data_IF_782738854634
#
_entry.id   IF_782738854634
#
_cell.length_a   1.000
_cell.length_b   1.000
_cell.length_c   1.000
_cell.angle_alpha   90.00
_cell.angle_beta   90.00
_cell.angle_gamma   90.00
#
_symmetry.space_group_name_H-M   'P 1'
#
loop_
_entity.id
_entity.type
_entity.pdbx_description
1 polymer ?
#
# COMPACT_ATOMS: atom_id res chain seq x y z
N UNK A 1 5.96 -43.86 8.22
CA UNK A 1 4.42 -43.58 7.94
C UNK A 1 4.76 -42.77 6.95
N UNK A 2 4.31 -42.85 5.72
CA UNK A 2 4.32 -41.80 4.70
C UNK A 2 2.69 -41.77 4.14
N UNK A 3 2.24 -40.53 4.56
CA UNK A 3 1.17 -39.55 3.98
C UNK A 3 1.16 -39.27 2.82
N UNK A 4 0.58 -39.80 2.35
CA UNK A 4 -0.13 -39.58 0.65
C UNK A 4 -1.42 -38.61 0.68
N UNK A 5 -1.31 -37.42 0.16
CA UNK A 5 -2.12 -36.48 -0.09
C UNK A 5 -2.82 -37.01 -1.15
N UNK A 6 -4.03 -37.10 -1.68
CA UNK A 6 -4.49 -37.31 -2.78
C UNK A 6 -5.11 -35.64 -3.24
N UNK A 7 -4.87 -35.10 -4.54
CA UNK A 7 -5.93 -33.78 -4.71
C UNK A 7 -6.71 -34.50 -5.66
N UNK A 8 -7.84 -33.70 -5.16
CA UNK A 8 -9.23 -34.33 -6.18
C UNK A 8 -9.40 -32.98 -6.57
N UNK A 9 -9.27 -32.65 -7.86
CA UNK A 9 -9.61 -31.64 -9.05
C UNK A 9 -11.01 -31.94 -9.47
N UNK A 10 -11.52 -31.09 -8.78
CA UNK A 10 -13.35 -30.86 -9.00
C UNK A 10 -13.39 -29.64 -10.12
N UNK A 11 -13.08 -29.94 -11.82
CA UNK A 11 -13.41 -29.64 -13.01
C UNK A 11 -15.10 -29.13 -12.94
N UNK A 12 -15.92 -27.86 -12.38
CA UNK A 12 -17.33 -28.39 -12.75
C UNK A 12 -17.21 -27.38 -14.47
N UNK A 13 -18.10 -28.33 -14.74
CA UNK A 13 -18.52 -28.22 -16.21
C UNK A 13 -19.20 -27.03 -16.31
N UNK A 14 -19.27 -26.71 -17.24
CA UNK A 14 -20.04 -25.66 -18.32
C UNK A 14 -21.18 -26.65 -19.23
N UNK A 15 -22.48 -26.82 -18.75
CA UNK A 15 -23.50 -27.17 -19.62
C UNK A 15 -24.52 -25.90 -20.08
N UNK A 16 -24.65 -25.81 -21.55
CA UNK A 16 -25.36 -24.97 -22.33
C UNK A 16 -26.35 -25.85 -22.70
N UNK A 17 -27.14 -25.38 -23.02
CA UNK A 17 -28.77 -26.12 -23.32
C UNK A 17 -29.61 -24.95 -23.66
N UNK A 18 -29.99 -24.46 -24.81
CA UNK A 18 -31.02 -24.03 -25.69
C UNK A 18 -32.61 -24.23 -25.41
N UNK A 19 -33.47 -23.60 -25.54
CA UNK A 19 -34.09 -22.94 -26.12
C UNK A 19 -35.98 -23.76 -25.49
N UNK A 20 -36.88 -23.23 -24.86
CA UNK A 20 -38.26 -22.83 -25.13
C UNK A 20 -38.95 -22.21 -25.43
N UNK A 21 -39.88 -21.29 -26.67
CA UNK A 21 -40.64 -21.05 -27.02
C UNK A 21 -42.13 -21.59 -26.41
N UNK A 22 -42.67 -20.54 -26.16
CA UNK A 22 -44.27 -20.90 -26.10
C UNK A 22 -44.84 -19.14 -25.81
N UNK A 23 -45.13 -18.27 -26.32
CA UNK A 23 -46.29 -18.58 -27.11
C UNK A 23 -47.64 -17.79 -26.08
N UNK A 24 -48.15 -16.84 -26.26
CA UNK A 24 -49.68 -16.34 -25.37
C UNK A 24 -49.66 -14.85 -26.18
N UNK A 25 -50.13 -14.77 -26.86
CA UNK A 25 -51.24 -13.36 -27.54
C UNK A 25 -51.08 -12.26 -27.59
N UNK A 26 -50.97 -11.81 -28.62
CA UNK A 26 -51.77 -10.39 -29.59
C UNK A 26 -52.87 -9.99 -29.38
N UNK A 27 -53.55 -9.10 -28.88
CA UNK A 27 -54.81 -8.68 -28.98
C UNK A 27 -54.71 -6.86 -29.01
N UNK A 28 -55.46 -6.41 -30.01
CA UNK A 28 -55.52 -5.50 -31.37
C UNK A 28 -55.41 -4.15 -31.64
N UNK A 29 -54.30 -3.21 -32.44
CA UNK A 29 -55.11 -2.12 -32.77
C UNK A 29 -55.70 -0.83 -32.45
N UNK A 30 -55.57 -0.38 -31.71
CA UNK A 30 -56.13 1.56 -31.75
C UNK A 30 -55.55 1.94 -32.88
N UNK A 31 -56.49 2.50 -33.38
CA UNK A 31 -56.51 3.74 -34.37
C UNK A 31 -55.79 4.79 -34.09
N UNK A 32 -54.31 5.06 -35.27
CA UNK A 32 -54.49 6.94 -34.51
C UNK A 32 -54.92 7.62 -35.96
N UNK A 33 -55.58 8.00 -36.01
CA UNK A 33 -55.96 8.75 -37.41
C UNK A 33 -55.03 10.18 -37.67
N UNK A 34 -54.25 10.15 -39.15
CA UNK A 34 -53.59 11.02 -39.68
C UNK A 34 -54.31 12.05 -39.44
N UNK A 35 -53.88 13.11 -38.45
CA UNK A 35 -54.11 14.82 -38.95
C UNK A 35 -52.95 15.43 -40.05
N UNK A 36 -53.48 16.11 -41.31
CA UNK A 36 -52.65 16.57 -41.82
C UNK A 36 -51.89 17.72 -41.35
N UNK A 37 -50.93 18.05 -41.78
CA UNK A 37 -49.71 19.11 -42.39
C UNK A 37 -50.40 20.17 -42.79
N UNK A 38 -49.97 21.30 -41.80
CA UNK A 38 -49.22 22.87 -42.83
C UNK A 38 -48.03 23.41 -42.06
N UNK A 39 -47.46 23.44 -42.94
CA UNK A 39 -46.19 24.45 -42.99
C UNK A 39 -46.04 25.76 -42.24
N UNK A 40 -45.58 26.71 -41.42
CA UNK A 40 -44.76 27.97 -41.56
C UNK A 40 -43.34 27.53 -41.53
N UNK A 41 -42.72 28.02 -42.21
CA UNK A 41 -41.05 28.84 -42.30
C UNK A 41 -41.05 29.41 -41.66
N UNK A 42 -39.75 29.13 -40.96
CA UNK A 42 -39.07 30.30 -40.36
C UNK A 42 -37.53 29.76 -40.33
N UNK A 43 -36.74 30.06 -41.48
CA UNK A 43 -34.99 30.11 -41.24
C UNK A 43 -34.50 30.99 -40.24
N UNK A 44 -33.64 30.65 -39.41
CA UNK A 44 -32.29 31.56 -39.17
C UNK A 44 -31.16 31.22 -38.47
N UNK A 45 -30.27 30.63 -39.44
CA UNK A 45 -28.83 30.46 -38.32
C UNK A 45 -28.31 29.57 -37.18
N UNK A 46 -27.16 28.44 -37.89
CA UNK A 46 -26.44 27.70 -37.65
C UNK A 46 -25.40 28.83 -36.84
N UNK A 47 -23.97 27.77 -36.18
CA UNK A 47 -23.86 26.65 -35.54
C UNK A 47 -22.70 26.74 -34.30
N UNK A 48 -23.05 26.18 -33.37
CA UNK A 48 -21.78 26.04 -32.44
C UNK A 48 -21.99 25.04 -31.18
N UNK A 49 -20.63 24.25 -30.77
CA UNK A 49 -21.35 22.92 -30.56
C UNK A 49 -21.10 23.08 -28.77
N UNK A 50 -22.00 21.84 -29.01
CA UNK A 50 -22.13 21.45 -27.61
C UNK A 50 -21.20 19.83 -27.39
N UNK A 51 -19.66 20.49 -27.62
CA UNK A 51 -18.54 19.44 -27.01
C UNK A 51 -19.07 19.23 -25.32
N UNK A 52 -20.27 18.07 -25.50
CA UNK A 52 -20.68 17.31 -24.33
C UNK A 52 -19.22 17.15 -23.38
N UNK A 53 -18.86 18.23 -22.62
CA UNK A 53 -17.90 17.04 -21.74
C UNK A 53 -18.12 16.08 -20.94
N UNK A 54 -17.60 15.18 -21.61
CA UNK A 54 -17.60 13.44 -20.87
C UNK A 54 -17.15 14.12 -19.41
N UNK A 55 -17.67 14.60 -18.30
CA UNK A 55 -17.67 15.03 -17.07
C UNK A 55 -17.55 13.39 -16.46
N UNK A 56 -16.50 12.69 -16.58
CA UNK A 56 -16.41 11.84 -16.13
C UNK A 56 -16.75 11.08 -14.65
N UNK A 57 -18.20 11.10 -14.53
CA UNK A 57 -18.60 10.56 -12.96
C UNK A 57 -17.58 10.02 -12.05
N UNK A 58 -17.27 10.85 -11.36
CA UNK A 58 -16.10 10.74 -10.24
C UNK A 58 -17.17 9.76 -9.43
N UNK A 59 -16.98 8.33 -9.69
CA UNK A 59 -17.15 7.20 -8.90
C UNK A 59 -17.34 7.62 -7.19
N UNK A 60 -18.01 7.73 -6.26
CA UNK A 60 -17.81 8.19 -4.93
C UNK A 60 -17.01 7.55 -4.67
N UNK A 61 -16.08 8.01 -4.29
CA UNK A 61 -14.88 6.42 -4.14
C UNK A 61 -14.97 6.72 -2.49
N UNK A 62 -15.20 5.30 -1.88
CA UNK A 62 -15.92 5.03 -0.16
C UNK A 62 -14.70 5.74 0.51
N UNK A 63 -15.78 6.70 1.87
CA UNK A 63 -14.98 6.98 2.68
C UNK A 63 -14.66 6.37 3.73
N UNK A 64 -13.33 6.07 3.88
CA UNK A 64 -12.69 5.44 4.46
C UNK A 64 -11.84 5.51 6.02
N UNK A 65 -11.94 7.21 6.02
CA UNK A 65 -11.22 7.91 6.81
C UNK A 65 -11.57 7.81 8.27
N UNK A 66 -10.82 7.87 9.23
CA UNK A 66 -11.16 7.54 10.86
C UNK A 66 -10.45 6.26 11.37
N UNK A 67 -10.70 6.34 12.23
CA UNK A 67 -10.03 5.30 13.32
C UNK A 67 -10.50 4.04 13.29
N UNK A 68 -10.13 2.72 13.13
CA UNK A 68 -10.33 1.11 13.14
C UNK A 68 -9.98 0.74 13.72
N UNK A 69 -10.85 -0.63 13.97
CA UNK A 69 -10.21 -2.12 14.56
C UNK A 69 -10.51 -2.93 13.61
N UNK A 70 -9.12 -3.52 13.11
CA UNK A 70 -9.29 -5.35 12.44
C UNK A 70 -8.95 -6.11 13.66
N UNK A 71 -9.79 -6.99 13.01
CA UNK A 71 -9.93 -8.67 13.98
C UNK A 71 -8.86 -9.66 13.04
N UNK A 72 -7.72 -10.12 13.36
CA UNK A 72 -7.08 -11.12 12.32
C UNK A 72 -7.24 -12.53 13.38
N UNK A 73 -6.80 -13.46 12.96
CA UNK A 73 -7.08 -14.86 13.65
C UNK A 73 -6.56 -14.96 14.82
N UNK A 74 -5.21 -14.26 15.26
CA UNK A 74 -4.39 -14.20 16.26
C UNK A 74 -3.99 -12.43 16.72
N UNK A 75 -4.52 -11.82 15.48
CA UNK A 75 -4.18 -10.45 16.33
C UNK A 75 -5.27 -9.34 16.19
N UNK A 76 -5.53 -8.16 16.70
CA UNK A 76 -6.76 -7.52 17.04
C UNK A 76 -5.50 -6.05 16.68
N UNK A 77 -5.94 -5.50 15.48
CA UNK A 77 -4.92 -4.31 15.13
C UNK A 77 -5.73 -2.99 15.25
N UNK A 78 -5.44 -1.83 16.13
CA UNK A 78 -5.91 -0.80 16.17
C UNK A 78 -5.23 0.24 14.59
N UNK A 79 -5.89 0.87 14.14
CA UNK A 79 -5.19 1.82 13.12
C UNK A 79 -6.28 3.18 12.54
N UNK A 80 -5.38 4.28 12.15
CA UNK A 80 -6.34 5.29 11.79
C UNK A 80 -5.90 5.64 10.48
N UNK A 81 -7.02 5.84 9.80
CA UNK A 81 -6.65 6.28 8.02
C UNK A 81 -6.67 7.72 7.80
N UNK A 82 -6.33 7.94 7.44
CA UNK A 82 -6.65 9.16 5.85
C UNK A 82 -6.44 8.99 4.73
N UNK A 83 -7.43 9.67 3.97
CA UNK A 83 -7.88 9.38 2.81
C UNK A 83 -7.95 10.86 1.96
N UNK A 84 -7.04 10.74 0.72
CA UNK A 84 -7.12 11.63 -0.02
C UNK A 84 -7.50 11.19 -1.88
N UNK A 85 -9.08 11.14 -2.10
CA UNK A 85 -9.18 10.54 -3.46
C UNK A 85 -9.44 9.17 -3.28
N UNK A 86 -8.33 8.30 -3.48
CA UNK A 86 -8.14 6.86 -3.45
C UNK A 86 -6.93 5.96 -2.47
N UNK A 87 -5.98 7.22 -2.35
CA UNK A 87 -5.26 7.35 -1.40
C UNK A 87 -5.47 7.11 -0.27
N UNK A 88 -5.03 6.04 0.75
CA UNK A 88 -5.07 5.45 1.71
C UNK A 88 -3.83 5.88 2.44
N UNK A 89 -3.87 6.64 3.83
CA UNK A 89 -2.31 6.25 4.13
C UNK A 89 -2.35 6.57 6.44
N UNK A 90 -1.52 5.88 7.00
CA UNK A 90 -1.87 6.50 8.47
C UNK A 90 -1.08 5.25 8.98
N UNK A 91 -1.59 4.93 10.47
CA UNK A 91 -0.59 4.28 11.27
C UNK A 91 -1.53 3.31 11.97
N UNK A 92 -0.61 1.87 12.31
CA UNK A 92 -1.51 0.84 12.97
C UNK A 92 -0.53 0.62 14.01
N UNK A 93 -1.18 -0.11 14.95
CA UNK A 93 -0.64 -0.97 16.61
C UNK A 93 -1.56 -2.21 16.48
N UNK A 94 -0.81 -2.92 17.53
CA UNK A 94 -1.43 -4.20 18.17
C UNK A 94 -0.65 -3.88 19.49
N UNK A 95 -1.60 -4.23 20.44
CA UNK A 95 -0.76 -4.59 21.62
C UNK A 95 -0.55 -6.60 22.06
N UNK A 96 -0.86 -6.91 20.74
CA UNK A 96 -1.09 -8.57 21.31
C UNK A 96 -0.49 -9.24 20.34
N UNK A 97 -0.18 -10.43 19.76
CA UNK A 97 1.03 -11.29 21.42
C UNK A 97 1.71 -10.46 21.75
N UNK A 98 2.65 -9.45 21.17
CA UNK A 98 3.25 -8.24 21.43
C UNK A 98 3.53 -7.06 20.94
N UNK A 99 3.42 -6.36 21.74
CA UNK A 99 3.25 -4.56 21.22
C UNK A 99 3.85 -4.47 19.52
N UNK A 100 3.56 -3.39 19.53
CA UNK A 100 4.39 -2.92 18.00
C UNK A 100 3.34 -1.99 16.98
N UNK A 101 4.27 -1.08 16.96
CA UNK A 101 3.62 0.16 15.85
C UNK A 101 4.17 -0.06 14.16
N UNK A 102 3.12 0.40 13.26
CA UNK A 102 3.31 0.37 12.11
C UNK A 102 2.81 1.73 11.18
N UNK A 103 3.18 1.37 9.98
CA UNK A 103 2.33 2.73 8.94
C UNK A 103 1.75 1.86 7.87
N UNK A 104 0.56 2.24 7.61
CA UNK A 104 -0.67 1.94 6.67
C UNK A 104 -0.26 2.81 5.27
N UNK A 105 -0.27 1.98 4.10
CA UNK A 105 -0.55 2.54 3.10
C UNK A 105 -1.44 1.98 1.97
N UNK A 106 -2.43 2.37 1.28
CA UNK A 106 -3.09 1.53 0.21
C UNK A 106 -4.00 2.42 -0.57
N UNK A 107 -5.01 1.68 -1.19
CA UNK A 107 -5.83 2.07 -2.36
C UNK A 107 -7.12 1.69 -1.93
N UNK A 108 -8.13 2.74 -1.78
CA UNK A 108 -9.42 2.86 -2.47
C UNK A 108 -10.27 2.40 -3.52
N UNK A 109 -10.71 1.77 -4.18
CA UNK A 109 -11.38 1.35 -5.19
C UNK A 109 -13.31 1.72 -4.96
N UNK A 110 -14.00 1.31 -6.10
CA UNK A 110 -15.76 1.83 -5.78
C UNK A 110 -15.96 0.97 -4.60
N UNK A 111 -15.86 -0.45 -4.71
CA UNK A 111 -16.24 -1.26 -3.88
C UNK A 111 -15.31 -2.37 -3.15
N UNK A 112 -14.27 -2.03 -3.50
CA UNK A 112 -12.77 -2.72 -2.74
C UNK A 112 -11.34 -1.65 -2.14
N UNK A 113 -10.87 -2.47 -1.72
CA UNK A 113 -9.62 -1.75 -0.56
C UNK A 113 -8.48 -2.77 -0.70
N UNK A 114 -7.33 -2.21 -1.10
CA UNK A 114 -6.01 -2.45 -0.61
C UNK A 114 -5.60 -1.86 0.24
N UNK A 115 -4.93 -2.95 1.47
CA UNK A 115 -3.72 -2.23 2.35
C UNK A 115 -2.46 -2.93 2.86
N UNK A 116 -2.06 -2.22 2.76
CA UNK A 116 -0.35 -2.44 3.49
C UNK A 116 -0.07 -1.93 4.88
N UNK A 117 0.39 -3.21 5.27
CA UNK A 117 0.50 -2.39 7.05
C UNK A 117 2.54 -3.01 6.82
N UNK A 118 3.12 -2.08 7.37
CA UNK A 118 4.41 -2.11 7.58
C UNK A 118 4.58 -1.76 8.66
N UNK A 119 5.70 -3.27 9.54
CA UNK A 119 5.95 -3.15 10.67
C UNK A 119 7.02 -3.50 11.26
N UNK A 120 7.66 -3.09 12.54
CA UNK A 120 9.02 -3.66 12.73
C UNK A 120 8.48 -4.45 14.20
N UNK A 121 8.78 -5.51 14.23
CA UNK A 121 8.00 -6.43 15.16
C UNK A 121 9.07 -7.25 15.98
N UNK A 122 9.46 -7.23 17.61
CA UNK A 122 10.87 -8.00 17.97
C UNK A 122 12.06 -7.56 16.85
N UNK A 123 11.95 -6.69 16.56
CA UNK A 123 13.19 -6.25 15.40
C UNK A 123 13.19 -7.12 14.25
N UNK A 124 11.86 -8.01 13.71
CA UNK A 124 12.16 -8.58 12.37
C UNK A 124 11.17 -6.90 11.48
N UNK A 125 10.87 -7.29 10.21
CA UNK A 125 10.28 -6.68 9.37
C UNK A 125 8.98 -7.23 9.13
N UNK A 126 7.75 -7.03 9.16
CA UNK A 126 6.68 -7.51 8.90
C UNK A 126 6.25 -6.85 7.78
N UNK A 127 5.55 -7.36 6.59
CA UNK A 127 4.92 -6.65 5.82
C UNK A 127 3.21 -7.71 5.79
N UNK A 128 2.24 -6.97 6.31
CA UNK A 128 1.09 -7.59 6.06
C UNK A 128 0.11 -6.59 4.68
N UNK A 129 -0.31 -7.46 3.98
CA UNK A 129 -1.09 -6.86 2.69
C UNK A 129 -2.37 -7.10 2.91
N UNK A 130 -3.84 -6.60 2.65
CA UNK A 130 -4.46 -6.82 3.14
C UNK A 130 -5.74 -6.68 1.96
N UNK A 131 -6.86 -7.33 1.18
CA UNK A 131 -7.52 -7.45 0.47
C UNK A 131 -9.02 -7.46 0.65
N UNK A 132 -9.65 -6.38 0.57
CA UNK A 132 -10.80 -6.62 0.74
C UNK A 132 -12.37 -6.03 0.59
N UNK A 133 -13.54 -5.58 0.84
CA UNK A 133 -14.58 -4.62 0.65
C UNK A 133 -14.88 -4.12 1.74
N UNK A 134 -14.91 -3.03 1.97
CA UNK A 134 -15.55 -2.28 2.82
C UNK A 134 -16.61 -1.74 2.21
N UNK A 135 -17.90 -1.42 3.83
CA UNK A 135 -19.06 -1.19 3.20
C UNK A 135 -19.61 -0.17 4.86
N UNK A 136 -20.07 1.01 5.17
CA UNK A 136 -20.84 1.19 5.62
C UNK A 136 -20.32 1.29 7.30
N UNK A 137 -18.94 1.46 7.71
CA UNK A 137 -18.25 1.19 8.30
C UNK A 137 -17.49 -0.42 8.73
N UNK A 138 -17.70 -1.09 7.81
CA UNK A 138 -17.11 -2.01 8.06
C UNK A 138 -16.07 -2.54 7.12
N UNK A 139 -15.15 -3.75 7.25
CA UNK A 139 -14.04 -4.00 6.19
C UNK A 139 -13.94 -5.54 6.16
N UNK A 140 -14.85 -6.11 5.26
CA UNK A 140 -14.16 -7.99 5.48
C UNK A 140 -13.40 -7.88 4.39
N UNK A 141 -12.52 -9.12 4.36
CA UNK A 141 -11.26 -9.49 3.20
C UNK A 141 -10.75 -10.54 3.87
N UNK A 142 -9.64 -10.69 3.22
CA UNK A 142 -8.15 -11.57 3.52
C UNK A 142 -6.96 -11.09 3.78
N UNK A 143 -6.03 -11.71 4.26
CA UNK A 143 -5.10 -11.13 4.49
C UNK A 143 -3.32 -11.98 4.03
N UNK A 144 -2.62 -11.62 3.63
CA UNK A 144 -1.27 -12.52 3.33
C UNK A 144 0.13 -11.63 4.06
N UNK A 145 0.53 -12.02 5.42
CA UNK A 145 1.52 -11.33 5.86
C UNK A 145 2.81 -12.33 5.57
N UNK A 146 3.77 -11.64 6.16
CA UNK A 146 5.10 -12.03 5.48
C UNK A 146 6.00 -11.45 6.08
N UNK A 147 7.67 -11.99 6.72
CA UNK A 147 8.89 -11.18 7.47
C UNK A 147 9.44 -11.42 6.37
N UNK A 148 10.68 -10.51 6.91
CA UNK A 148 12.02 -10.59 6.62
C UNK A 148 12.79 -11.97 6.71
N UNK A 149 12.41 -12.88 7.27
CA UNK A 149 12.91 -14.48 7.77
C UNK A 149 12.03 -15.46 6.43
N UNK A 150 11.15 -15.24 5.77
CA UNK A 150 10.21 -15.86 4.52
C UNK A 150 8.99 -16.30 5.24
N UNK A 151 9.31 -16.04 6.47
CA UNK A 151 7.72 -16.63 6.93
C UNK A 151 6.51 -16.21 6.68
N UNK A 152 5.62 -17.15 6.15
CA UNK A 152 4.38 -16.08 5.63
C UNK A 152 3.12 -17.05 6.72
N UNK A 153 2.13 -16.16 7.25
CA UNK A 153 0.42 -16.45 7.34
C UNK A 153 -0.06 -15.69 6.53
N UNK A 154 -1.32 -16.21 6.65
CA UNK A 154 -2.61 -15.94 5.82
C UNK A 154 -3.81 -16.08 6.56
N UNK A 155 -5.60 -15.35 6.57
CA UNK A 155 -6.31 -15.57 6.99
C UNK A 155 -7.64 -14.68 6.16
N UNK A 156 -8.45 -14.51 7.62
CA UNK A 156 -9.71 -13.54 7.06
C UNK A 156 -9.37 -12.54 7.82
N UNK A 157 -9.78 -11.45 7.13
CA UNK A 157 -9.88 -10.17 8.72
C UNK A 157 -11.48 -9.46 8.43
N UNK A 158 -11.59 -9.42 10.03
CA UNK A 158 -12.83 -8.50 9.79
C UNK A 158 -12.40 -6.56 10.19
N UNK A 159 -12.77 -5.83 10.34
CA UNK A 159 -12.52 -4.47 10.30
C UNK A 159 -14.24 -3.54 11.23
N UNK A 160 -13.82 -2.99 11.73
CA UNK A 160 -14.95 -1.84 12.42
C UNK A 160 -14.40 -0.67 12.14
N UNK A 161 -15.05 0.33 12.01
CA UNK A 161 -14.90 1.92 12.22
C UNK A 161 -15.40 2.56 13.59
N UNK A 162 -14.36 2.43 14.36
CA UNK A 162 -15.16 3.01 15.55
C UNK A 162 -15.10 4.48 15.73
N UNK A 163 -14.37 5.18 15.10
CA UNK A 163 -14.83 6.68 15.03
C UNK A 163 -14.12 7.24 13.44
N UNK A 164 -15.41 8.33 13.05
CA UNK A 164 -14.76 8.94 11.93
C UNK A 164 -13.62 10.06 12.28
N UNK A 165 -13.51 10.29 12.98
CA UNK A 165 -12.18 11.09 13.78
C UNK A 165 -11.24 9.87 13.98
N UNK A 166 -9.87 10.94 13.57
CA UNK A 166 -8.41 10.57 13.42
C UNK A 166 -7.47 11.11 14.68
N UNK A 167 -8.28 11.47 15.48
CA UNK A 167 -7.51 12.56 16.53
C UNK A 167 -6.90 11.63 17.67
N UNK A 168 -7.78 10.23 17.71
CA UNK A 168 -7.74 9.33 19.35
C UNK A 168 -7.06 8.35 18.92
N UNK A 169 -5.59 8.27 18.09
CA UNK A 169 -5.26 7.18 17.96
C UNK A 169 -4.15 7.22 18.59
N UNK A 170 -3.62 6.37 19.89
CA UNK A 170 -2.16 6.41 20.65
C UNK A 170 -1.11 5.39 19.66
N UNK A 171 -0.20 5.23 19.18
CA UNK A 171 0.80 4.08 19.64
C UNK A 171 1.02 3.12 20.23
N UNK A 172 1.16 2.07 20.39
CA UNK A 172 1.66 0.91 21.17
C UNK A 172 3.08 1.10 22.06
N UNK A 173 3.03 1.10 23.28
CA UNK A 173 3.89 1.06 23.90
C UNK A 173 5.45 -0.34 23.73
N UNK A 174 6.18 0.52 22.80
CA UNK A 174 7.16 -0.79 22.49
C UNK A 174 8.30 -1.11 23.39
N UNK A 175 8.96 -2.03 24.03
CA UNK A 175 10.37 -1.81 24.26
C UNK A 175 11.25 -1.64 23.51
N UNK A 176 12.19 -0.14 24.22
CA UNK A 176 13.04 -0.06 23.36
C UNK A 176 14.12 -1.29 23.41
N UNK A 177 15.00 -1.78 21.74
CA UNK A 177 15.74 -3.11 22.49
C UNK A 177 16.87 -1.89 23.40
N UNK A 178 17.28 -2.29 24.22
CA UNK A 178 18.53 -2.09 24.95
C UNK A 178 20.08 -2.32 23.75
N UNK A 179 20.06 -0.98 23.43
CA UNK A 179 21.56 -0.49 22.86
C UNK A 179 22.53 -1.85 23.56
N UNK A 180 23.02 -2.58 22.75
CA UNK A 180 24.36 -3.70 23.38
C UNK A 180 25.42 -2.10 23.10
N UNK A 181 25.78 -2.09 24.27
CA UNK A 181 26.87 -1.07 24.63
C UNK A 181 28.30 -2.18 24.16
N UNK A 182 28.93 -2.25 22.84
CA UNK A 182 29.78 -2.87 22.46
C UNK A 182 30.92 -2.20 23.83
N UNK A 183 31.60 -2.32 24.61
CA UNK A 183 32.38 -1.91 25.33
C UNK A 183 34.07 -1.30 24.85
N UNK A 184 34.17 -0.88 24.20
CA UNK A 184 35.54 0.31 23.34
C UNK A 184 36.41 -0.29 24.29
N UNK A 185 36.88 -1.50 24.25
CA UNK A 185 38.44 -1.88 25.12
C UNK A 185 39.16 -1.45 23.83
N UNK A 186 39.80 -0.50 23.88
CA UNK A 186 41.45 -0.11 23.51
C UNK A 186 41.82 1.04 24.04
N UNK A 187 42.38 0.74 25.39
CA UNK A 187 43.09 2.21 26.00
C UNK A 187 44.59 1.62 25.53
N UNK A 188 45.25 3.37 25.03
CA UNK A 188 46.27 3.75 24.72
C UNK A 188 47.69 3.32 25.80
N UNK A 189 47.86 2.31 25.59
CA UNK A 189 49.74 2.12 26.09
C UNK A 189 50.13 3.24 26.02
N UNK A 190 51.15 3.91 26.39
CA UNK A 190 52.20 5.27 26.02
C UNK A 190 53.20 4.47 25.55
N UNK A 191 53.15 5.27 24.00
CA UNK A 191 54.13 4.68 22.95
C UNK A 191 55.44 5.75 23.68
N UNK A 192 56.40 4.87 24.15
CA UNK A 192 57.51 5.65 24.22
C UNK A 192 58.84 5.51 22.92
N UNK A 193 59.14 6.77 22.78
CA UNK A 193 59.49 7.32 22.10
C UNK A 193 61.30 7.07 21.63
N UNK A 194 61.18 6.55 19.59
CA UNK A 194 62.63 6.78 19.62
C UNK A 194 62.87 6.79 18.29
N UNK A 195 63.31 8.27 17.89
CA UNK A 195 63.87 8.74 16.68
C UNK A 195 64.57 8.27 15.87
N UNK A 196 64.46 7.66 14.96
CA UNK A 196 65.81 7.46 13.75
C UNK A 196 65.49 7.63 12.97
N UNK A 197 66.24 9.46 12.02
CA UNK A 197 65.90 9.63 10.82
C UNK A 197 67.08 8.86 9.94
N UNK A 198 66.78 8.08 8.70
CA UNK A 198 67.30 8.07 7.51
C UNK A 198 66.59 8.34 5.94
N UNK A 199 67.55 8.42 5.53
CA UNK A 199 66.37 9.09 3.66
C UNK A 199 66.37 8.39 2.99
N UNK A 200 65.75 8.35 1.86
CA UNK A 200 66.11 7.90 0.21
C UNK A 200 64.91 6.91 0.04
N UNK A 201 63.80 7.16 -0.77
CA UNK A 201 63.56 7.13 -2.40
C UNK A 201 63.51 5.42 -2.72
N UNK A 202 62.38 5.01 -2.99
CA UNK A 202 62.23 4.81 -4.34
C UNK A 202 60.68 4.49 -4.60
N UNK A 203 59.89 5.12 -5.39
CA UNK A 203 58.81 5.13 -6.49
C UNK A 203 58.09 3.37 -6.55
N UNK A 204 56.62 3.12 -5.81
CA UNK A 204 55.73 2.27 -6.25
C UNK A 204 54.57 2.68 -5.82
N UNK A 205 54.05 3.28 -6.41
CA UNK A 205 52.66 2.32 -6.89
C UNK A 205 51.13 2.79 -6.06
N UNK A 206 51.76 3.57 -4.67
CA UNK A 206 50.22 3.33 -3.43
C UNK A 206 50.33 4.76 -3.23
N UNK A 207 48.83 4.69 -3.13
CA UNK A 207 48.32 6.38 -3.01
C UNK A 207 48.28 6.50 -1.16
N UNK A 208 49.24 7.67 -0.92
CA UNK A 208 49.32 8.00 0.21
C UNK A 208 47.99 8.15 0.81
N UNK A 209 47.31 8.00 2.15
CA UNK A 209 46.38 8.58 2.90
C UNK A 209 46.51 10.12 2.86
N UNK A 210 45.82 10.78 2.38
CA UNK A 210 45.56 12.13 1.91
C UNK A 210 44.72 12.47 3.80
N UNK A 211 45.58 12.99 4.53
CA UNK A 211 44.61 13.75 5.82
C UNK A 211 43.36 14.93 5.18
N UNK A 212 42.39 14.66 5.25
CA UNK A 212 41.55 15.12 4.65
C UNK A 212 41.38 16.30 5.77
N UNK A 213 41.79 16.74 6.67
CA UNK A 213 41.16 17.60 8.10
C UNK A 213 41.85 18.93 6.91
N UNK A 214 43.10 19.00 6.49
CA UNK A 214 43.76 20.20 6.20
C UNK A 214 43.26 20.79 4.41
N UNK A 215 42.63 19.71 4.19
CA UNK A 215 41.78 20.28 2.49
C UNK A 215 40.58 20.67 2.17
N UNK A 216 40.54 22.06 3.21
CA UNK A 216 39.14 22.68 2.83
C UNK A 216 39.09 23.94 2.15
N UNK A 217 40.78 24.02 1.07
CA UNK A 217 39.93 25.01 0.77
C UNK A 217 40.60 24.69 -0.83
N UNK A 218 40.81 23.68 -1.60
CA UNK A 218 40.82 23.60 -2.59
C UNK A 218 40.22 22.41 -3.48
N UNK A 219 39.16 23.01 -4.22
CA UNK A 219 38.49 22.10 -5.92
C UNK A 219 39.42 21.61 -6.78
N UNK A 220 39.85 20.69 -6.97
CA UNK A 220 40.68 20.40 -8.19
C UNK A 220 39.91 20.67 -9.51
N UNK A 221 40.51 20.72 -10.55
CA UNK A 221 39.74 20.88 -11.98
C UNK A 221 40.10 19.65 -12.08
N UNK A 222 38.58 18.88 -12.95
CA UNK A 222 38.44 17.86 -13.49
C UNK A 222 38.59 18.28 -14.77
N UNK A 223 39.51 17.45 -15.97
CA UNK A 223 39.95 18.12 -17.29
C UNK A 223 38.74 16.48 -18.15
N UNK A 224 37.96 16.02 -17.52
CA UNK A 224 36.62 15.41 -17.63
C UNK A 224 35.30 16.06 -17.58
N UNK A 225 35.27 16.97 -18.59
CA UNK A 225 34.03 17.56 -18.71
C UNK A 225 32.77 16.74 -18.68
N UNK A 226 31.92 17.67 -18.06
CA UNK A 226 30.28 17.16 -18.31
C UNK A 226 29.90 17.41 -19.82
#
# INVERSE_FOLDING_TARGET
MILAISLISGLSTAEDSNLSMNDSEVQPAVVVEPTVAEATDVETVAPEGAATSDEAEVADVKALEGSWILNMDDAQISMVIYQSVDLLFGAANSETPKPWNGVVSGMAYEDEVELEILSLQDGVLVSTLIAGIATEGTLSGSFVQSDSEGKVNKGSVMGFLTSPETSGYEPADVPTAAATTVAAAVTPAPESTTTTTTTETTTDGRKTPVDVVTLKDTIPYSPFGI
#
